data_IF_275742447522
#
_entry.id   IF_275742447522
#
_cell.length_a   1.000
_cell.length_b   1.000
_cell.length_c   1.000
_cell.angle_alpha   90.00
_cell.angle_beta   90.00
_cell.angle_gamma   90.00
#
_symmetry.space_group_name_H-M   'P 1'
#
loop_
_entity.id
_entity.type
_entity.pdbx_description
1 polymer ?
#
# COMPACT_ATOMS: atom_id res chain seq x y z
N UNK A 1 -13.60 20.76 -24.48
CA UNK A 1 -13.65 20.74 -22.77
C UNK A 1 -12.82 19.90 -22.71
N UNK A 2 -11.26 19.87 -22.03
CA UNK A 2 -10.69 18.79 -21.27
C UNK A 2 -11.03 18.14 -20.31
N UNK A 3 -11.71 16.82 -20.33
CA UNK A 3 -11.70 16.14 -19.61
C UNK A 3 -10.99 15.60 -18.36
N UNK A 4 -10.43 15.84 -17.15
CA UNK A 4 -9.77 15.47 -16.45
C UNK A 4 -10.11 14.51 -15.64
N UNK A 5 -9.51 12.93 -15.46
CA UNK A 5 -9.82 12.17 -15.23
C UNK A 5 -8.68 11.56 -14.08
N UNK A 6 -9.54 11.72 -12.28
CA UNK A 6 -8.24 11.21 -11.55
C UNK A 6 -8.27 10.02 -11.16
N UNK A 7 -7.61 9.11 -10.70
CA UNK A 7 -8.17 7.43 -10.60
C UNK A 7 -6.75 7.16 -9.29
N UNK A 8 -6.92 6.63 -8.60
CA UNK A 8 -5.93 5.92 -7.47
C UNK A 8 -5.31 4.52 -7.96
N UNK A 9 -4.50 3.83 -8.29
CA UNK A 9 -4.29 2.50 -8.35
C UNK A 9 -3.70 2.22 -7.78
N UNK A 10 -3.73 0.86 -6.93
CA UNK A 10 -3.12 -0.28 -5.92
C UNK A 10 -2.81 -1.24 -6.33
N UNK A 11 -1.88 -2.10 -5.78
CA UNK A 11 -1.65 -3.65 -6.37
C UNK A 11 -2.73 -4.19 -5.16
N UNK A 12 -3.26 -5.87 -5.49
CA UNK A 12 -3.93 -6.47 -4.87
C UNK A 12 -3.05 -6.93 -3.42
N UNK A 13 -1.30 -6.81 -3.62
CA UNK A 13 -0.32 -7.01 -2.40
C UNK A 13 -0.32 -6.09 -1.55
N UNK A 14 -0.07 -4.71 -2.16
CA UNK A 14 -0.25 -3.66 -1.19
C UNK A 14 -1.34 -3.58 -0.52
N UNK A 15 -2.56 -3.41 -1.05
CA UNK A 15 -3.41 -3.23 -0.23
C UNK A 15 -3.74 -4.35 0.54
N UNK A 16 -3.58 -5.84 0.52
CA UNK A 16 -3.70 -6.98 1.38
C UNK A 16 -2.49 -6.63 2.49
N UNK A 17 -2.11 -6.29 2.40
CA UNK A 17 -0.84 -5.97 3.43
C UNK A 17 -1.21 -4.46 4.20
N UNK A 18 -1.68 -4.06 3.66
CA UNK A 18 -2.47 -2.55 4.66
C UNK A 18 -3.08 -3.48 5.58
N UNK A 19 -4.10 -4.16 4.83
CA UNK A 19 -5.33 -5.01 5.40
C UNK A 19 -4.75 -5.96 6.62
N UNK A 20 -3.47 -6.53 6.16
CA UNK A 20 -2.74 -7.90 7.42
C UNK A 20 -1.88 -6.49 8.54
N UNK A 21 -1.97 -5.63 8.34
CA UNK A 21 -1.14 -4.87 9.18
C UNK A 21 -2.16 -4.54 10.44
N UNK A 22 -3.32 -4.05 9.42
CA UNK A 22 -4.63 -3.71 10.07
C UNK A 22 -4.96 -4.87 11.61
N UNK A 23 -5.34 -5.84 10.74
CA UNK A 23 -6.03 -6.88 11.51
C UNK A 23 -4.86 -7.32 12.64
N UNK A 24 -3.96 -7.64 12.71
CA UNK A 24 -2.63 -7.65 13.69
C UNK A 24 -2.90 -6.37 14.93
N UNK A 25 -3.50 -4.93 14.18
CA UNK A 25 -3.58 -4.18 15.22
C UNK A 25 -4.83 -4.01 16.22
N UNK A 26 -4.41 -3.81 17.48
CA UNK A 26 -6.36 -4.00 18.60
C UNK A 26 -6.23 -2.43 18.20
N UNK A 27 -5.23 -1.47 17.49
CA UNK A 27 -6.34 -0.34 18.01
C UNK A 27 -6.00 0.39 16.27
N UNK A 28 -6.59 1.55 15.85
CA UNK A 28 -6.36 2.75 15.15
C UNK A 28 -4.97 2.46 14.23
N UNK A 29 -4.74 2.54 13.04
CA UNK A 29 -3.56 2.48 12.53
C UNK A 29 -3.65 3.49 11.61
N UNK A 30 -2.09 4.40 11.35
CA UNK A 30 -1.77 5.32 10.64
C UNK A 30 -0.60 4.95 9.93
N UNK A 31 -0.73 6.03 8.15
CA UNK A 31 0.76 5.66 8.14
C UNK A 31 0.91 6.28 6.67
N UNK A 32 2.08 6.10 5.96
CA UNK A 32 1.68 7.12 4.86
C UNK A 32 2.07 6.22 3.66
N UNK A 33 1.68 6.72 2.56
CA UNK A 33 1.52 6.02 0.94
C UNK A 33 2.69 6.83 0.24
N UNK A 34 3.68 5.84 -0.35
CA UNK A 34 4.17 6.04 -0.70
C UNK A 34 4.27 5.39 -2.64
N UNK A 35 4.51 6.40 -3.50
CA UNK A 35 4.72 5.63 -5.16
C UNK A 35 4.95 6.58 -6.30
N UNK A 36 4.16 7.34 -6.85
CA UNK A 36 4.30 7.82 -7.95
C UNK A 36 3.31 8.57 -8.58
N UNK A 37 2.82 9.69 -9.32
CA UNK A 37 2.11 9.86 -9.70
C UNK A 37 1.98 10.05 -11.27
N UNK A 38 1.16 9.78 -12.28
CA UNK A 38 1.73 9.57 -13.93
C UNK A 38 0.40 10.53 -14.38
N UNK A 39 0.59 11.44 -15.21
CA UNK A 39 -0.54 12.14 -16.16
C UNK A 39 0.05 11.30 -17.32
N UNK A 40 -1.03 11.02 -18.20
CA UNK A 40 -1.57 10.44 -19.52
C UNK A 40 -2.54 10.73 -20.05
N UNK A 41 -1.84 11.61 -21.48
CA UNK A 41 -2.79 12.04 -22.18
C UNK A 41 -2.98 10.70 -23.19
N UNK A 42 -4.60 11.04 -22.99
CA UNK A 42 -5.33 9.60 -24.30
C UNK A 42 -6.24 10.81 -25.41
N UNK A 43 -5.59 10.19 -26.24
CA UNK A 43 -6.75 11.35 -27.59
C UNK A 43 -7.28 9.92 -28.32
N UNK A 44 -8.90 10.56 -27.55
CA UNK A 44 -9.93 9.45 -28.19
C UNK A 44 -10.43 9.66 -29.85
N UNK A 45 -9.90 9.09 -30.48
CA UNK A 45 -10.65 9.53 -31.69
C UNK A 45 -11.60 8.32 -32.04
N UNK A 46 -13.09 9.70 -32.12
CA UNK A 46 -14.45 9.58 -32.32
C UNK A 46 -14.35 9.34 -34.09
N UNK A 47 -15.42 8.80 -34.55
CA UNK A 47 -15.81 8.97 -35.79
C UNK A 47 -16.15 10.40 -36.71
N UNK A 48 -16.01 11.32 -35.83
CA UNK A 48 -16.52 12.63 -36.10
C UNK A 48 -14.79 12.98 -35.70
N UNK A 49 -14.58 14.10 -36.73
CA UNK A 49 -13.14 14.41 -37.31
C UNK A 49 -12.61 15.69 -36.11
N UNK A 50 -13.21 15.16 -34.52
CA UNK A 50 -12.72 16.39 -33.95
C UNK A 50 -11.72 15.29 -32.53
N UNK A 51 -10.60 15.14 -32.37
CA UNK A 51 -9.77 15.03 -31.40
C UNK A 51 -10.57 15.12 -30.14
N UNK A 52 -10.99 14.19 -29.57
CA UNK A 52 -10.84 14.83 -28.25
C UNK A 52 -9.82 13.78 -27.35
N UNK A 53 -9.29 15.04 -26.42
CA UNK A 53 -8.17 14.63 -25.53
C UNK A 53 -8.36 14.94 -24.18
N UNK A 54 -8.16 13.86 -23.68
CA UNK A 54 -8.10 13.21 -22.48
C UNK A 54 -7.00 13.34 -21.28
N UNK A 55 -7.31 13.74 -20.48
CA UNK A 55 -6.25 13.56 -19.72
C UNK A 55 -6.50 12.85 -18.18
N UNK A 56 -5.87 11.62 -18.02
CA UNK A 56 -5.79 10.65 -16.98
C UNK A 56 -4.79 11.07 -16.55
N UNK A 57 -5.12 11.45 -15.05
CA UNK A 57 -4.22 11.52 -14.05
C UNK A 57 -4.51 10.27 -13.51
N UNK A 58 -2.98 9.30 -13.26
CA UNK A 58 -3.09 8.11 -12.32
C UNK A 58 -2.10 8.13 -11.07
N UNK A 59 -2.67 8.01 -10.16
CA UNK A 59 -1.94 7.76 -8.63
C UNK A 59 -1.68 6.68 -8.05
N UNK A 60 -0.31 6.57 -8.51
CA UNK A 60 0.37 5.11 -8.45
C UNK A 60 0.74 4.33 -6.78
N UNK A 61 0.07 3.81 -6.37
CA UNK A 61 0.34 3.52 -4.74
C UNK A 61 1.36 2.12 -4.81
N UNK A 62 2.65 2.30 -4.41
CA UNK A 62 2.98 1.20 -4.68
C UNK A 62 4.09 0.50 -3.53
N UNK A 63 4.19 1.54 -2.44
CA UNK A 63 4.15 0.77 -1.13
C UNK A 63 3.71 1.55 -0.20
N UNK A 64 3.81 1.38 1.29
CA UNK A 64 3.15 2.13 2.83
C UNK A 64 4.23 1.77 3.89
N UNK A 65 4.26 2.94 4.05
CA UNK A 65 4.76 3.21 6.07
C UNK A 65 3.86 3.02 6.70
N UNK A 66 4.23 2.16 8.07
CA UNK A 66 3.21 2.01 9.44
C UNK A 66 3.67 2.88 10.60
N UNK A 67 2.86 3.63 10.79
CA UNK A 67 3.59 4.27 12.08
C UNK A 67 3.28 3.52 13.13
N UNK A 68 4.28 3.17 14.26
CA UNK A 68 4.26 2.54 15.80
C UNK A 68 3.24 3.00 16.74
N UNK A 69 2.59 4.29 16.37
CA UNK A 69 1.80 4.60 16.99
C UNK A 69 0.72 5.88 16.22
N UNK A 70 -0.11 6.28 16.49
CA UNK A 70 -1.49 7.37 16.51
C UNK A 70 -0.71 8.27 16.78
N UNK A 71 -1.07 9.54 16.41
CA UNK A 71 -0.56 11.07 16.66
C UNK A 71 1.29 10.90 16.58
N UNK A 72 1.74 10.23 15.61
CA UNK A 72 3.17 10.16 15.32
C UNK A 72 4.01 11.20 15.44
N UNK A 73 3.10 11.87 14.27
CA UNK A 73 4.25 12.61 12.88
C UNK A 73 3.12 13.97 13.37
N UNK A 74 2.05 14.23 13.96
CA UNK A 74 1.27 15.12 14.51
C UNK A 74 1.03 15.81 15.64
N UNK A 75 0.76 16.71 16.22
CA UNK A 75 0.52 17.04 17.59
C UNK A 75 -1.17 16.84 17.62
N UNK A 76 -1.76 17.36 18.98
CA UNK A 76 -3.05 17.40 19.33
C UNK A 76 -3.69 18.86 18.56
N UNK A 77 -2.89 19.50 17.87
CA UNK A 77 -3.84 21.07 17.10
C UNK A 77 -3.17 20.99 16.01
N UNK A 78 -3.19 19.06 15.38
CA UNK A 78 -3.46 19.00 13.56
C UNK A 78 -1.87 19.76 13.36
N UNK A 79 -1.05 20.34 13.94
CA UNK A 79 0.07 20.60 13.05
C UNK A 79 0.93 19.85 13.20
N UNK A 80 1.97 19.33 12.00
CA UNK A 80 2.24 18.40 11.47
C UNK A 80 3.89 19.01 11.97
N UNK A 81 4.60 17.78 12.17
CA UNK A 81 6.21 17.91 12.50
C UNK A 81 6.94 17.54 11.27
N UNK A 82 8.02 18.07 11.02
CA UNK A 82 8.37 17.69 9.69
C UNK A 82 9.67 16.55 9.96
N UNK A 83 10.00 17.02 11.08
CA UNK A 83 11.47 16.27 11.98
C UNK A 83 10.91 14.62 11.80
N UNK A 84 9.81 14.48 12.53
CA UNK A 84 8.96 13.00 12.76
C UNK A 84 8.55 12.47 11.18
N UNK A 85 8.07 13.03 10.38
CA UNK A 85 8.24 12.44 9.48
C UNK A 85 9.25 12.12 8.13
N UNK A 86 10.54 12.68 8.56
CA UNK A 86 11.76 12.21 8.25
C UNK A 86 12.37 11.22 9.10
N UNK A 87 12.07 11.36 9.81
CA UNK A 87 12.32 10.16 11.27
C UNK A 87 11.58 8.89 10.51
N UNK A 88 10.40 9.01 10.61
CA UNK A 88 9.30 7.83 9.66
C UNK A 88 9.49 7.55 8.55
N UNK A 89 9.97 8.13 7.64
CA UNK A 89 10.79 8.13 6.13
C UNK A 89 12.00 7.69 6.11
N UNK A 90 12.80 8.24 7.28
CA UNK A 90 14.52 7.47 7.77
C UNK A 90 15.34 7.27 6.16
N UNK A 91 15.33 6.60 5.47
CA UNK A 91 16.12 6.54 4.31
C UNK A 91 15.43 6.93 2.84
N UNK A 92 13.76 7.31 3.23
CA UNK A 92 13.24 7.07 2.10
C UNK A 92 13.15 8.50 1.76
N UNK A 93 13.23 8.88 -0.29
CA UNK A 93 12.92 10.34 0.03
C UNK A 93 11.43 10.80 0.21
N UNK A 94 10.96 12.41 0.52
CA UNK A 94 10.38 12.67 0.48
C UNK A 94 9.28 12.95 -0.38
N UNK A 95 10.00 12.88 -1.68
CA UNK A 95 9.25 13.40 -3.05
C UNK A 95 8.56 11.90 -3.45
N UNK A 96 8.50 10.71 -2.77
CA UNK A 96 7.76 9.77 -2.98
C UNK A 96 6.41 9.96 -2.48
N UNK A 97 6.39 10.60 -1.49
CA UNK A 97 4.81 10.25 -0.32
C UNK A 97 4.37 11.42 -1.48
N UNK A 98 3.25 10.31 -1.67
CA UNK A 98 1.87 10.49 -2.54
C UNK A 98 0.39 10.48 -2.08
N UNK A 99 0.87 10.11 -0.52
CA UNK A 99 -0.67 10.14 0.55
C UNK A 99 -0.01 9.75 1.67
N UNK A 100 -0.93 9.82 2.32
CA UNK A 100 -1.51 9.08 3.41
C UNK A 100 -2.61 8.20 4.31
N UNK A 101 -2.61 6.97 4.62
CA UNK A 101 -3.78 6.48 5.08
C UNK A 101 -3.86 6.79 6.46
N UNK A 102 -5.37 5.96 6.97
CA UNK A 102 -5.88 5.75 8.13
C UNK A 102 -6.96 4.96 8.25
N UNK A 103 -6.69 3.54 9.36
CA UNK A 103 -7.42 2.40 9.41
C UNK A 103 -8.54 2.58 10.54
N UNK A 104 -9.62 2.89 10.64
CA UNK A 104 -10.64 3.15 11.76
C UNK A 104 -11.42 1.71 12.00
N UNK A 105 -11.75 0.95 12.82
CA UNK A 105 -13.05 0.56 12.98
C UNK A 105 -14.37 0.97 12.86
N UNK A 106 -15.24 0.33 12.96
CA UNK A 106 -16.62 0.50 12.74
C UNK A 106 -16.89 1.69 13.04
N UNK A 107 -16.66 2.46 11.47
CA UNK A 107 -17.10 4.04 11.32
C UNK A 107 -17.50 4.41 10.14
N UNK A 108 -17.94 5.55 9.95
CA UNK A 108 -18.65 6.07 8.50
C UNK A 108 -17.43 5.84 7.56
N UNK A 109 -17.46 5.96 6.35
CA UNK A 109 -16.44 6.25 5.67
C UNK A 109 -15.94 7.94 4.90
N UNK A 110 -16.38 8.27 6.00
CA UNK A 110 -16.12 9.82 5.96
C UNK A 110 -14.80 10.40 6.66
N UNK A 111 -14.02 11.39 6.12
CA UNK A 111 -13.21 12.16 6.59
C UNK A 111 -13.36 13.44 8.02
N UNK A 112 -13.00 12.75 9.18
CA UNK A 112 -13.00 13.67 10.24
C UNK A 112 -12.09 15.15 9.88
N UNK A 113 -13.11 16.20 11.06
CA UNK A 113 -12.18 17.11 10.75
C UNK A 113 -10.76 17.17 11.25
N UNK A 114 -10.43 16.43 11.97
CA UNK A 114 -9.19 15.81 12.52
C UNK A 114 -8.24 15.95 11.22
N UNK A 115 -8.32 14.17 10.52
CA UNK A 115 -7.93 14.19 9.55
C UNK A 115 -8.15 15.11 8.12
N UNK A 116 -9.34 15.89 7.95
CA UNK A 116 -8.99 17.31 7.09
C UNK A 116 -7.94 18.12 7.45
N UNK A 117 -7.85 18.53 8.83
CA UNK A 117 -6.79 19.40 9.18
C UNK A 117 -5.71 19.14 9.18
N UNK A 118 -5.24 17.99 9.37
CA UNK A 118 -3.60 16.74 8.94
C UNK A 118 -3.33 17.16 7.83
N UNK A 119 -4.37 16.83 6.84
CA UNK A 119 -3.95 16.32 5.62
C UNK A 119 -3.71 18.11 4.95
N UNK A 120 -4.28 18.85 5.32
CA UNK A 120 -3.93 20.69 4.70
C UNK A 120 -3.06 20.97 5.19
N UNK A 121 -2.55 20.58 6.40
CA UNK A 121 -0.81 20.63 6.82
C UNK A 121 0.33 19.75 6.62
N UNK A 122 -0.54 18.41 5.80
CA UNK A 122 0.64 17.78 5.24
C UNK A 122 0.62 18.46 3.95
N UNK A 123 -0.19 18.30 2.84
CA UNK A 123 0.44 19.05 1.83
C UNK A 123 0.83 20.33 1.79
N UNK A 124 0.44 21.03 2.54
CA UNK A 124 1.31 22.43 2.94
C UNK A 124 2.86 22.14 3.17
N UNK A 125 3.15 21.08 3.90
CA UNK A 125 4.55 20.61 3.96
C UNK A 125 5.42 19.78 3.12
N UNK A 126 4.46 18.91 2.50
CA UNK A 126 4.91 18.44 1.34
C UNK A 126 5.29 18.40 -0.20
N UNK A 127 6.22 18.18 -0.80
CA UNK A 127 6.37 18.68 -2.24
C UNK A 127 5.11 18.49 -3.00
N UNK A 128 4.63 17.65 -3.07
CA UNK A 128 3.19 17.02 -3.46
C UNK A 128 2.19 17.80 -3.33
N UNK A 129 1.44 18.67 -4.31
CA UNK A 129 -0.02 19.07 -4.02
C UNK A 129 -0.86 18.14 -3.64
N UNK A 130 -0.86 16.73 -4.71
CA UNK A 130 -2.17 16.53 -4.95
C UNK A 130 -2.31 15.24 -3.81
N UNK A 131 -1.72 15.31 -2.34
CA UNK A 131 -1.67 14.24 -1.91
C UNK A 131 -2.91 13.52 -1.06
N UNK A 132 -3.02 12.29 -1.13
CA UNK A 132 -4.41 11.66 -1.70
C UNK A 132 -4.49 10.79 -0.10
N UNK A 133 -5.25 10.87 0.48
CA UNK A 133 -5.88 9.81 1.70
C UNK A 133 -6.54 8.88 1.92
N UNK A 134 -6.00 8.15 1.92
CA UNK A 134 -6.96 6.66 2.09
C UNK A 134 -7.56 6.44 3.16
N UNK A 135 -8.97 6.34 3.11
CA UNK A 135 -9.70 5.37 4.74
C UNK A 135 -9.64 4.19 4.59
N UNK A 136 -9.46 3.11 5.01
CA UNK A 136 -10.09 1.69 5.13
C UNK A 136 -10.55 1.77 6.88
N UNK A 137 -11.92 1.25 6.42
CA UNK A 137 -12.78 0.55 7.81
C UNK A 137 -13.40 -0.66 7.84
N UNK A 138 -12.56 -1.51 8.68
CA UNK A 138 -13.58 -2.56 9.06
C UNK A 138 -14.61 -2.45 9.40
N UNK A 139 -15.58 -3.20 9.80
CA UNK A 139 -17.15 -3.01 10.38
C UNK A 139 -17.58 -4.74 10.27
N UNK A 140 -18.23 -5.08 11.39
CA UNK A 140 -18.74 -5.86 11.58
C UNK A 140 -20.24 -6.01 10.90
N UNK A 141 -20.49 -6.59 9.85
CA UNK A 141 -22.28 -6.54 9.22
C UNK A 141 -22.66 -7.31 10.14
N UNK A 142 -22.85 -8.17 10.73
CA UNK A 142 -24.06 -9.03 11.21
C UNK A 142 -23.30 -9.35 12.97
N UNK A 143 -24.69 -8.94 13.92
CA UNK A 143 -24.17 -9.28 15.39
C UNK A 143 -24.09 -10.43 15.92
N UNK A 144 -24.14 -12.10 14.60
CA UNK A 144 -23.10 -12.76 15.22
C UNK A 144 -21.62 -12.87 14.72
N UNK A 145 -21.04 -12.06 14.06
CA UNK A 145 -19.85 -11.84 13.54
C UNK A 145 -19.44 -12.63 12.60
N UNK A 146 -20.62 -13.00 12.02
CA UNK A 146 -20.42 -14.22 10.45
C UNK A 146 -20.00 -13.65 9.24
N UNK A 147 -19.81 -12.26 8.88
CA UNK A 147 -19.80 -11.74 8.11
C UNK A 147 -18.61 -10.24 8.34
N UNK A 148 -17.93 -10.33 7.87
CA UNK A 148 -17.12 -8.89 8.27
C UNK A 148 -17.10 -8.18 6.40
N UNK A 149 -17.14 -6.72 6.75
CA UNK A 149 -16.47 -5.82 5.80
C UNK A 149 -15.84 -4.69 5.65
N UNK A 150 -15.00 -5.05 4.58
CA UNK A 150 -13.95 -3.77 4.71
C UNK A 150 -14.42 -2.86 3.48
N UNK A 151 -14.67 -1.94 3.81
CA UNK A 151 -14.90 -0.72 2.82
C UNK A 151 -13.16 -0.21 2.69
N UNK A 152 -12.69 0.99 2.04
CA UNK A 152 -11.79 1.42 1.59
C UNK A 152 -11.84 2.78 0.34
N UNK A 153 -11.89 4.14 0.80
CA UNK A 153 -11.62 4.79 -0.10
C UNK A 153 -11.04 6.25 -0.04
N UNK A 154 -10.80 6.53 -1.70
CA UNK A 154 -9.35 7.70 -1.27
C UNK A 154 -9.80 8.55 -1.59
N UNK A 155 -9.89 9.75 -0.69
CA UNK A 155 -9.75 10.59 -0.60
C UNK A 155 -8.94 11.92 -1.24
N UNK A 156 -9.28 12.73 -2.21
CA UNK A 156 -8.47 14.16 -2.96
C UNK A 156 -9.05 15.32 -2.27
N UNK A 157 -8.17 16.08 -2.72
CA UNK A 157 -8.61 17.55 -2.35
C UNK A 157 -8.94 18.58 -4.14
N UNK A 158 -9.85 18.43 -3.65
CA UNK A 158 -10.12 19.12 -5.48
C UNK A 158 -10.54 20.71 -5.46
N UNK A 159 -10.21 21.45 -4.67
CA UNK A 159 -9.92 22.99 -4.42
C UNK A 159 -10.58 23.69 -3.30
N UNK A 160 -11.81 23.31 -3.06
CA UNK A 160 -12.60 23.34 -2.36
C UNK A 160 -13.14 22.35 -0.76
N UNK A 161 -13.30 21.07 -1.66
CA UNK A 161 -13.90 19.47 -0.84
C UNK A 161 -13.59 18.84 -1.24
N UNK A 162 -13.12 17.54 0.10
CA UNK A 162 -12.66 16.58 -0.55
C UNK A 162 -13.92 15.57 -1.61
N UNK A 163 -13.09 15.32 -2.44
CA UNK A 163 -13.99 14.43 -3.31
C UNK A 163 -13.35 12.84 -3.17
N UNK A 164 -14.27 11.91 -3.22
CA UNK A 164 -13.92 9.89 -3.57
C UNK A 164 -13.44 10.17 -4.77
N UNK A 165 -12.35 9.37 -4.91
CA UNK A 165 -11.57 9.16 -5.97
C UNK A 165 -11.65 7.79 -6.24
N UNK A 166 -12.01 7.06 -7.24
CA UNK A 166 -11.91 5.28 -7.64
C UNK A 166 -10.60 4.73 -7.29
N UNK A 167 -10.36 3.78 -6.76
CA UNK A 167 -9.30 2.54 -6.81
C UNK A 167 -9.32 1.86 -7.03
N UNK A 168 -8.60 1.70 -8.00
CA UNK A 168 -8.35 0.10 -8.79
C UNK A 168 -7.66 -0.40 -8.19
N UNK A 169 -7.63 -1.75 -8.46
CA UNK A 169 -6.84 -2.66 -7.95
C UNK A 169 -6.24 -3.33 -8.73
N UNK A 170 -5.18 -3.48 -9.55
CA UNK A 170 -4.82 -4.02 -9.84
C UNK A 170 -4.48 -5.99 -10.06
N UNK A 171 -4.61 -6.58 -11.04
CA UNK A 171 -4.79 -8.10 -11.09
C UNK A 171 -4.95 -8.85 -12.37
N UNK A 172 -4.73 -10.06 -12.06
CA UNK A 172 -3.89 -10.70 -13.65
C UNK A 172 -5.53 -11.02 -14.36
N UNK A 173 -6.61 -10.65 -13.76
CA UNK A 173 -7.93 -11.13 -14.89
C UNK A 173 -8.43 -9.98 -16.03
N UNK A 174 -7.74 -8.83 -16.07
CA UNK A 174 -8.05 -7.60 -16.95
C UNK A 174 -6.54 -8.00 -18.01
N UNK A 175 -6.26 -8.81 -17.74
CA UNK A 175 -5.52 -9.12 -19.39
C UNK A 175 -6.94 -9.88 -20.45
N UNK A 176 -6.78 -9.06 -21.54
CA UNK A 176 -8.05 -9.42 -22.64
C UNK A 176 -7.60 -10.34 -23.70
N UNK A 177 -6.57 -10.54 -23.92
CA UNK A 177 -6.23 -11.68 -24.82
C UNK A 177 -5.28 -13.41 -24.49
N UNK A 178 -6.20 -14.18 -24.61
CA UNK A 178 -5.47 -15.43 -24.22
C UNK A 178 -5.63 -16.43 -25.02
N UNK A 179 -5.76 -16.36 -26.34
CA UNK A 179 -6.69 -17.12 -27.44
C UNK A 179 -5.62 -17.39 -28.04
N UNK A 180 -5.25 -19.14 -27.86
CA UNK A 180 -4.62 -20.07 -28.56
C UNK A 180 -5.01 -20.41 -29.96
N UNK A 181 -4.50 -19.88 -30.96
CA UNK A 181 -5.44 -20.61 -32.14
C UNK A 181 -5.09 -21.73 -32.63
N UNK A 182 -5.96 -23.09 -32.71
CA UNK A 182 -5.49 -24.48 -32.73
C UNK A 182 -5.42 -24.93 -34.20
N UNK A 183 -6.58 -23.99 -35.16
CA UNK A 183 -6.10 -24.60 -36.31
C UNK A 183 -6.10 -23.02 -37.53
N UNK A 184 -5.31 -23.15 -38.23
CA UNK A 184 -5.08 -22.12 -39.33
C UNK A 184 -5.73 -22.50 -40.66
N UNK A 185 -6.22 -21.83 -41.57
CA UNK A 185 -6.90 -22.10 -42.79
C UNK A 185 -5.96 -22.17 -43.43
N UNK A 186 -5.47 -23.58 -44.27
CA UNK A 186 -4.79 -23.86 -45.26
C UNK A 186 -4.78 -22.63 -46.25
N UNK A 187 -3.62 -22.84 -46.77
CA UNK A 187 -3.24 -21.61 -47.81
C UNK A 187 -2.29 -22.68 -48.95
N UNK A 188 -2.91 -22.97 -50.34
CA UNK A 188 -2.50 -23.61 -51.37
C UNK A 188 -1.23 -22.85 -52.01
N UNK A 189 -1.01 -21.11 -51.69
CA UNK A 189 0.16 -20.80 -52.45
C UNK A 189 1.38 -20.89 -52.18
N UNK A 190 2.03 -21.37 -52.95
CA UNK A 190 3.61 -21.90 -53.32
C UNK A 190 4.30 -20.68 -52.72
N UNK A 191 4.23 -19.71 -53.20
CA UNK A 191 5.28 -18.27 -53.14
C UNK A 191 5.08 -17.85 -51.32
N UNK A 192 3.61 -18.13 -50.71
CA UNK A 192 3.50 -17.77 -49.25
C UNK A 192 4.10 -18.82 -48.60
N UNK A 193 3.81 -19.98 -48.91
CA UNK A 193 4.84 -21.13 -48.22
C UNK A 193 6.14 -20.97 -48.30
N UNK A 194 7.14 -20.56 -49.50
CA UNK A 194 8.34 -20.00 -49.45
C UNK A 194 9.08 -18.98 -48.84
N UNK A 195 7.79 -17.96 -49.14
CA UNK A 195 8.18 -16.51 -47.95
C UNK A 195 8.00 -16.73 -46.34
N UNK A 196 7.30 -17.80 -45.80
CA UNK A 196 7.28 -18.15 -44.50
C UNK A 196 8.82 -19.18 -44.41
N UNK A 197 8.80 -20.12 -44.82
CA UNK A 197 9.98 -20.99 -44.89
C UNK A 197 11.56 -20.51 -44.79
N UNK A 198 11.77 -19.19 -46.17
CA UNK A 198 12.75 -18.12 -45.74
C UNK A 198 13.35 -17.23 -44.66
N UNK A 199 11.93 -16.86 -44.11
CA UNK A 199 12.38 -16.11 -42.71
C UNK A 199 12.01 -17.43 -41.51
N UNK A 200 11.39 -18.27 -41.52
CA UNK A 200 11.03 -19.00 -40.44
C UNK A 200 12.53 -19.35 -39.64
N UNK A 201 13.53 -19.23 -40.13
CA UNK A 201 15.02 -19.57 -39.21
C UNK A 201 14.88 -18.39 -38.34
N UNK A 202 14.28 -17.11 -38.56
CA UNK A 202 14.45 -16.15 -37.93
C UNK A 202 13.60 -15.98 -36.46
N UNK A 203 12.66 -16.98 -36.11
CA UNK A 203 11.91 -17.34 -34.79
C UNK A 203 11.93 -18.61 -34.50
N UNK A 204 12.49 -19.63 -35.00
CA UNK A 204 12.43 -21.11 -34.79
C UNK A 204 13.84 -21.34 -34.38
N UNK A 205 13.93 -22.55 -33.33
CA UNK A 205 15.34 -22.54 -32.69
C UNK A 205 15.36 -24.03 -34.33
N UNK A 206 16.76 -24.50 -33.70
CA UNK A 206 17.18 -25.50 -34.65
C UNK A 206 16.25 -26.92 -34.60
N UNK A 207 15.41 -26.52 -32.92
CA UNK A 207 14.87 -28.03 -32.69
C UNK A 207 13.28 -27.79 -33.28
N UNK A 208 13.14 -26.65 -33.71
CA UNK A 208 11.29 -26.15 -34.25
C UNK A 208 10.56 -25.37 -32.99
N UNK A 209 11.04 -25.13 -31.98
CA UNK A 209 10.99 -24.53 -30.56
C UNK A 209 10.77 -22.37 -31.38
N UNK A 210 9.90 -22.00 -30.44
CA UNK A 210 9.90 -20.61 -30.90
C UNK A 210 10.82 -20.03 -29.33
N UNK A 211 11.95 -19.60 -30.33
CA UNK A 211 13.14 -18.84 -29.17
C UNK A 211 12.42 -18.01 -28.35
N UNK A 212 11.76 -17.18 -28.44
CA UNK A 212 10.70 -16.42 -27.75
C UNK A 212 10.35 -16.94 -26.20
N UNK A 213 9.95 -18.15 -26.28
CA UNK A 213 9.04 -18.85 -25.64
C UNK A 213 10.05 -19.50 -24.45
N UNK A 214 11.67 -19.89 -25.26
CA UNK A 214 12.63 -20.00 -24.18
C UNK A 214 12.80 -18.96 -23.27
N UNK A 215 13.35 -17.55 -24.31
CA UNK A 215 13.57 -16.48 -22.98
C UNK A 215 12.85 -15.69 -22.49
N UNK A 216 11.55 -15.97 -22.85
CA UNK A 216 10.63 -15.21 -21.85
C UNK A 216 10.49 -16.49 -20.52
N UNK A 217 10.41 -17.58 -20.81
CA UNK A 217 10.88 -19.03 -19.87
C UNK A 217 12.50 -18.51 -19.04
N UNK A 218 13.30 -18.70 -19.38
CA UNK A 218 14.37 -18.13 -18.76
C UNK A 218 14.37 -16.92 -17.89
N UNK A 219 13.57 -15.64 -18.79
CA UNK A 219 13.78 -14.64 -17.80
C UNK A 219 12.50 -14.61 -16.45
N UNK A 220 11.47 -15.53 -16.86
CA UNK A 220 10.57 -15.66 -15.33
C UNK A 220 11.32 -16.99 -14.73
N UNK A 221 12.25 -17.77 -15.06
CA UNK A 221 12.72 -18.39 -13.76
C UNK A 221 14.16 -17.83 -12.84
N UNK A 222 14.63 -16.66 -13.68
CA UNK A 222 15.43 -15.63 -13.07
C UNK A 222 14.77 -15.27 -11.92
N UNK A 223 13.71 -14.31 -12.63
CA UNK A 223 13.08 -14.09 -11.44
C UNK A 223 12.47 -14.68 -10.28
N UNK A 224 11.76 -16.04 -10.35
CA UNK A 224 11.59 -16.69 -9.38
C UNK A 224 12.39 -17.30 -8.86
N UNK A 225 13.80 -17.37 -9.05
CA UNK A 225 14.65 -18.08 -8.26
C UNK A 225 15.24 -16.31 -7.53
N UNK A 226 15.03 -15.61 -8.01
CA UNK A 226 15.12 -13.70 -6.86
C UNK A 226 13.97 -13.80 -6.42
N UNK A 227 13.10 -13.87 -6.18
CA UNK A 227 11.47 -14.26 -5.66
C UNK A 227 11.98 -15.17 -4.39
N UNK A 228 12.35 -16.29 -4.81
CA UNK A 228 12.98 -17.23 -3.62
C UNK A 228 13.60 -16.72 -2.49
N UNK A 229 14.79 -16.29 -3.22
CA UNK A 229 16.14 -15.91 -2.45
C UNK A 229 15.15 -14.91 -1.44
N UNK A 230 14.36 -14.25 -1.92
CA UNK A 230 13.96 -12.40 -1.25
C UNK A 230 12.93 -13.20 -0.65
N UNK A 231 12.24 -14.51 -0.31
CA UNK A 231 11.15 -14.60 0.68
C UNK A 231 12.25 -15.67 1.74
N UNK A 232 13.36 -16.42 1.48
CA UNK A 232 14.25 -17.29 2.55
C UNK A 232 14.77 -15.28 3.29
N UNK A 233 14.99 -14.33 2.50
CA UNK A 233 16.06 -13.24 3.71
C UNK A 233 14.65 -12.84 4.51
N UNK A 234 13.38 -12.73 3.81
CA UNK A 234 12.43 -12.34 4.99
C UNK A 234 11.35 -13.41 5.88
N UNK A 235 11.82 -14.21 5.71
CA UNK A 235 11.65 -15.30 6.55
C UNK A 235 12.39 -15.24 7.59
N UNK A 236 13.87 -15.36 7.33
CA UNK A 236 14.87 -14.85 8.34
C UNK A 236 14.91 -13.22 8.96
N UNK A 237 14.11 -12.90 8.30
CA UNK A 237 14.28 -11.05 8.90
C UNK A 237 12.74 -11.36 10.05
N UNK A 238 11.59 -11.92 10.06
CA UNK A 238 10.37 -12.18 10.63
C UNK A 238 10.54 -13.16 11.94
N UNK A 239 11.44 -13.90 11.73
CA UNK A 239 12.34 -14.93 12.76
C UNK A 239 12.76 -14.10 13.98
N UNK A 240 13.88 -13.07 13.07
CA UNK A 240 14.50 -12.02 14.35
C UNK A 240 13.44 -11.45 14.85
N UNK A 241 12.80 -10.54 13.95
CA UNK A 241 11.38 -9.60 14.71
C UNK A 241 10.85 -10.45 15.79
N UNK A 242 10.17 -11.43 15.53
CA UNK A 242 9.51 -11.94 16.69
C UNK A 242 10.42 -12.21 17.73
N UNK A 243 11.49 -12.97 17.66
CA UNK A 243 12.34 -13.15 19.19
C UNK A 243 12.49 -12.19 19.89
N UNK A 244 12.87 -10.39 19.00
CA UNK A 244 13.30 -9.46 19.40
C UNK A 244 12.03 -8.36 20.06
N UNK A 245 10.87 -9.48 19.97
CA UNK A 245 9.54 -8.75 19.57
C UNK A 245 9.49 -9.46 21.63
N UNK A 246 9.39 -10.85 21.37
CA UNK A 246 9.08 -11.38 22.79
C UNK A 246 10.30 -11.07 23.85
N UNK A 247 11.32 -11.02 23.49
CA UNK A 247 12.68 -10.19 24.89
C UNK A 247 11.87 -8.79 24.83
N UNK A 248 11.62 -7.88 24.32
CA UNK A 248 11.07 -6.48 24.81
C UNK A 248 9.81 -6.64 25.27
N UNK A 249 9.30 -7.50 25.24
CA UNK A 249 7.80 -7.57 25.99
C UNK A 249 8.57 -8.36 27.59
N UNK A 250 9.22 -9.16 27.27
CA UNK A 250 9.50 -9.93 28.46
C UNK A 250 10.27 -8.47 29.36
N UNK A 251 11.10 -7.89 29.20
CA UNK A 251 11.52 -6.39 29.60
C UNK A 251 10.78 -5.70 30.03
N UNK A 252 10.07 -5.35 29.01
CA UNK A 252 8.55 -4.49 29.80
C UNK A 252 7.94 -4.93 30.65
N UNK A 253 7.60 -6.46 30.94
CA UNK A 253 7.35 -6.99 32.10
C UNK A 253 8.05 -7.18 33.25
N UNK A 254 9.09 -7.18 33.30
CA UNK A 254 10.50 -6.94 34.37
C UNK A 254 10.37 -5.81 34.73
N UNK A 255 10.28 -4.51 34.26
CA UNK A 255 10.31 -3.16 34.37
C UNK A 255 8.86 -2.91 35.46
N UNK A 256 7.93 -3.45 34.75
CA UNK A 256 6.31 -3.27 35.33
C UNK A 256 6.58 -3.98 36.39
N UNK A 257 6.96 -5.12 37.11
CA UNK A 257 6.97 -5.82 37.89
C UNK A 257 8.00 -5.13 39.41
N UNK A 258 9.05 -4.51 38.49
CA UNK A 258 10.05 -3.57 39.84
C UNK A 258 9.77 -2.40 39.92
N UNK A 259 9.09 -1.92 39.21
CA UNK A 259 8.05 -0.59 39.93
C UNK A 259 6.85 -0.67 40.54
N UNK A 260 6.34 -1.68 40.44
CA UNK A 260 5.14 -2.68 41.60
C UNK A 260 5.99 -2.82 42.61
N UNK A 261 6.70 -3.16 42.48
CA UNK A 261 7.67 -3.46 43.94
C UNK A 261 8.42 -2.29 44.69
N UNK A 262 8.68 -1.04 43.72
CA UNK A 262 8.98 -0.08 44.77
C UNK A 262 7.68 0.67 45.20
N UNK A 263 7.05 0.65 44.11
CA UNK A 263 6.09 1.21 44.64
C UNK A 263 5.06 0.90 45.88
N UNK A 264 5.06 -0.31 46.38
CA UNK A 264 4.94 -1.25 47.53
C UNK A 264 5.76 -0.97 48.77
N UNK A 265 7.09 -0.82 48.56
CA UNK A 265 8.11 -0.88 49.77
C UNK A 265 7.76 0.59 50.08
N UNK A 266 7.59 1.89 49.28
CA UNK A 266 7.81 3.17 49.51
C UNK A 266 6.58 3.10 50.21
N UNK A 267 5.13 2.78 49.76
CA UNK A 267 3.98 2.71 50.45
C UNK A 267 3.85 2.25 52.00
N UNK A 268 4.95 1.32 52.27
CA UNK A 268 4.93 0.79 53.25
C UNK A 268 5.80 1.65 53.90
N UNK A 269 7.21 2.34 53.98
CA UNK A 269 7.98 3.06 54.29
C UNK A 269 6.73 4.21 55.33
N UNK A 270 5.73 4.88 54.13
CA UNK A 270 5.10 5.88 54.65
C UNK A 270 4.04 5.46 55.62
N UNK A 271 4.11 4.04 55.56
CA UNK A 271 2.60 3.41 56.83
C UNK A 271 3.77 3.67 58.17
N UNK A 272 4.93 2.96 58.18
CA UNK A 272 5.73 2.75 58.89
C UNK A 272 6.07 4.05 59.58
N UNK A 273 5.94 4.90 59.68
CA UNK A 273 6.78 6.42 60.02
C UNK A 273 5.61 6.98 61.07
N UNK A 274 4.04 6.36 60.86
CA UNK A 274 3.05 6.97 61.13
C UNK A 274 2.57 6.28 62.86
N UNK A 275 2.90 4.90 62.74
CA UNK A 275 2.74 4.15 63.99
C UNK A 275 3.55 4.49 65.49
N UNK A 276 4.98 5.62 64.87
CA UNK A 276 5.98 5.87 66.01
C UNK A 276 5.09 6.79 66.35
N UNK A 277 4.05 7.57 67.11
CA UNK A 277 3.73 9.19 67.38
C UNK A 277 2.83 8.95 68.54
N UNK A 278 2.45 7.26 69.15
CA UNK A 278 1.27 7.64 70.28
C UNK A 278 1.86 6.63 71.32
N UNK A 279 3.04 7.22 72.11
CA UNK A 279 3.04 6.84 73.31
C UNK A 279 3.46 8.11 74.07
#
# INVERSE_FOLDING_TARGET
MEEYSTTVRTSGFVLSSLMFQHLNSDCDVEGLLLGESVGEEKSKITDSQTDHIQFVHTINIQKHITCKTTHSFYNNTCEVDQEKIRQVLSNLKEENVIGWYRQRRNTSQQMTLKEQLVHQNLRKLLPYQELVFLLLTPSEVTMSHSTHRLEYTAFLWNGSQYSNIPVSVSNLGTLEQQDYWRVSATCPSLSHCQAIKQHRAKFFSSEQDLREVENVNDMNDALLDEMKSACVRVERSERRVEKLQAEITELKKAIRERRKKQQANESKAVCGFRCFKCE
#
